data_IF_583894797776
#
_entry.id   IF_583894797776
#
_cell.length_a   1.000
_cell.length_b   1.000
_cell.length_c   1.000
_cell.angle_alpha   90.00
_cell.angle_beta   90.00
_cell.angle_gamma   90.00
#
_symmetry.space_group_name_H-M   'P 1'
#
loop_
_entity.id
_entity.type
_entity.pdbx_description
1 polymer ?
#
# COMPACT_ATOMS: atom_id res chain seq x y z
N UNK A 1 -10.97 -4.70 -32.69
CA UNK A 1 -10.20 -3.96 -31.60
C UNK A 1 -9.34 -2.81 -32.05
N UNK A 2 -8.79 -2.77 -32.65
CA UNK A 2 -7.96 -1.31 -33.48
C UNK A 2 -8.62 -0.56 -33.36
N UNK A 3 -10.05 -0.28 -33.84
CA UNK A 3 -10.69 0.75 -34.06
C UNK A 3 -11.33 1.63 -32.49
N UNK A 4 -11.16 0.64 -31.57
CA UNK A 4 -10.90 1.47 -30.04
C UNK A 4 -9.70 2.37 -29.88
N UNK A 5 -8.33 2.28 -30.60
CA UNK A 5 -7.44 2.57 -30.26
C UNK A 5 -7.29 4.10 -29.28
N UNK A 6 -8.12 4.52 -29.68
CA UNK A 6 -8.29 6.08 -29.03
C UNK A 6 -9.66 6.34 -28.24
N UNK A 7 -10.55 4.98 -28.06
CA UNK A 7 -11.21 5.18 -26.96
C UNK A 7 -11.05 5.77 -25.77
N UNK A 8 -10.04 6.40 -24.76
CA UNK A 8 -9.27 6.96 -23.74
C UNK A 8 -9.15 8.15 -23.81
N UNK A 9 -9.12 8.42 -25.48
CA UNK A 9 -8.18 9.56 -25.80
C UNK A 9 -9.17 11.03 -24.73
N UNK A 10 -10.25 11.03 -25.04
CA UNK A 10 -11.16 12.14 -24.32
C UNK A 10 -11.60 11.63 -22.76
N UNK A 11 -11.39 10.46 -21.80
CA UNK A 11 -11.84 10.12 -20.68
C UNK A 11 -11.09 11.25 -19.84
N UNK A 12 -11.84 11.76 -19.11
CA UNK A 12 -11.50 12.90 -17.64
C UNK A 12 -10.30 12.34 -17.29
N UNK A 13 -9.12 13.02 -17.03
CA UNK A 13 -8.13 12.38 -16.57
C UNK A 13 -8.39 12.27 -14.93
N UNK A 14 -8.95 13.28 -14.53
CA UNK A 14 -9.78 13.95 -13.31
C UNK A 14 -10.50 13.05 -12.78
N UNK A 15 -11.16 12.70 -13.35
CA UNK A 15 -12.60 11.62 -13.46
C UNK A 15 -12.30 10.41 -12.51
N UNK A 16 -13.54 9.32 -13.14
CA UNK A 16 -13.25 7.79 -12.54
C UNK A 16 -12.49 6.85 -13.70
N UNK A 17 -11.75 6.16 -13.14
CA UNK A 17 -10.72 5.61 -14.06
C UNK A 17 -11.42 4.38 -14.53
N UNK A 18 -11.03 3.96 -15.62
CA UNK A 18 -11.38 3.03 -16.84
C UNK A 18 -10.40 2.02 -16.29
N UNK A 19 -11.15 0.34 -15.45
CA UNK A 19 -10.58 -0.78 -15.36
C UNK A 19 -10.81 -1.33 -16.33
N UNK A 20 -9.86 -2.46 -17.49
CA UNK A 20 -10.46 -3.01 -18.69
C UNK A 20 -10.03 -4.47 -18.02
N UNK A 21 -10.63 -4.97 -17.45
CA UNK A 21 -10.53 -6.09 -16.60
C UNK A 21 -10.45 -7.66 -17.70
N UNK A 22 -10.72 -7.51 -19.27
CA UNK A 22 -10.75 -8.44 -20.27
C UNK A 22 -10.65 -7.61 -21.12
N UNK A 23 -10.21 -8.16 -22.33
CA UNK A 23 -9.48 -7.42 -23.52
C UNK A 23 -9.45 -8.36 -24.30
N UNK A 24 -10.07 -9.29 -25.35
CA UNK A 24 -9.22 -9.96 -26.62
C UNK A 24 -10.21 -9.92 -28.17
N UNK A 25 -9.44 -9.70 -28.93
CA UNK A 25 -9.66 -9.69 -30.77
C UNK A 25 -11.32 -11.18 -30.64
N UNK A 26 -12.03 -11.41 -30.63
CA UNK A 26 -12.84 -12.55 -31.01
C UNK A 26 -13.94 -12.82 -32.02
N UNK A 27 -13.78 -13.75 -32.40
CA UNK A 27 -14.72 -14.02 -33.71
C UNK A 27 -13.90 -14.06 -34.81
N UNK A 28 -14.12 -13.77 -36.26
CA UNK A 28 -13.55 -14.30 -37.19
C UNK A 28 -12.13 -13.56 -37.51
N UNK A 29 -12.10 -12.25 -36.59
CA UNK A 29 -10.76 -11.90 -36.88
C UNK A 29 -9.52 -12.66 -35.80
N UNK A 30 -10.28 -13.35 -35.10
CA UNK A 30 -9.35 -13.76 -33.72
C UNK A 30 -8.90 -15.19 -33.99
N UNK A 31 -8.87 -16.84 -35.17
CA UNK A 31 -8.68 -17.73 -35.30
C UNK A 31 -8.49 -18.50 -34.24
N UNK A 32 -7.16 -19.20 -34.06
CA UNK A 32 -6.67 -19.52 -33.11
C UNK A 32 -5.47 -18.24 -32.63
N UNK A 33 -5.58 -17.66 -32.69
CA UNK A 33 -4.59 -16.33 -32.31
C UNK A 33 -3.95 -15.67 -33.44
N UNK A 34 -4.59 -14.83 -34.15
CA UNK A 34 -4.38 -14.41 -35.64
C UNK A 34 -3.21 -13.20 -35.69
N UNK A 35 -2.13 -13.11 -36.21
CA UNK A 35 -1.41 -12.11 -36.64
C UNK A 35 -2.36 -10.47 -36.46
N UNK A 36 -3.74 -10.48 -37.17
CA UNK A 36 -4.47 -9.57 -36.87
C UNK A 36 -5.13 -9.29 -35.66
N UNK A 37 -5.38 -10.22 -34.95
CA UNK A 37 -6.12 -10.14 -33.52
C UNK A 37 -4.81 -9.20 -32.51
N UNK A 38 -3.73 -10.04 -32.81
CA UNK A 38 -2.52 -9.31 -31.85
C UNK A 38 -2.12 -7.94 -31.84
N UNK A 39 -2.38 -7.63 -33.61
CA UNK A 39 -2.59 -5.77 -33.78
C UNK A 39 -3.42 -5.28 -33.67
N UNK A 40 -4.86 -5.68 -33.41
CA UNK A 40 -5.57 -5.42 -32.79
C UNK A 40 -5.75 -5.20 -31.51
N UNK A 41 -5.70 -5.76 -30.84
CA UNK A 41 -5.12 -5.59 -29.30
C UNK A 41 -3.73 -4.67 -29.11
N UNK A 42 -2.89 -5.20 -29.41
CA UNK A 42 -1.29 -3.73 -29.10
C UNK A 42 -2.00 -2.31 -29.72
N UNK A 43 -2.90 -1.99 -30.84
CA UNK A 43 -3.31 -0.85 -30.85
C UNK A 43 -4.06 -0.26 -29.97
N UNK A 44 -5.09 -1.02 -29.01
CA UNK A 44 -5.64 -0.50 -28.26
C UNK A 44 -5.06 -0.37 -26.72
N UNK A 45 -4.29 -1.48 -26.35
CA UNK A 45 -3.14 -1.35 -25.37
C UNK A 45 -2.49 0.25 -25.33
N UNK A 46 -1.97 0.59 -26.56
CA UNK A 46 -1.24 1.59 -26.72
C UNK A 46 -2.12 3.34 -26.29
N UNK A 47 -3.89 2.72 -26.51
CA UNK A 47 -4.53 3.81 -26.25
C UNK A 47 -4.54 4.19 -24.54
N UNK A 48 -4.74 2.93 -24.13
CA UNK A 48 -4.79 2.82 -23.05
C UNK A 48 -3.37 3.34 -21.89
N UNK A 49 -2.36 3.25 -22.96
CA UNK A 49 -0.87 3.80 -21.77
C UNK A 49 -1.27 5.47 -22.29
N UNK A 50 -1.70 5.63 -23.64
CA UNK A 50 -2.09 7.41 -23.62
C UNK A 50 -2.69 8.08 -22.75
N UNK A 51 -3.58 7.32 -22.16
CA UNK A 51 -4.43 7.73 -21.08
C UNK A 51 -4.46 7.87 -19.78
N UNK A 52 -2.88 7.49 -19.68
CA UNK A 52 -2.24 6.96 -17.99
C UNK A 52 -1.74 7.84 -17.43
N UNK A 53 -2.61 7.92 -16.58
CA UNK A 53 -2.44 9.50 -15.52
C UNK A 53 -1.47 8.80 -14.12
N UNK A 54 -0.55 9.89 -14.07
CA UNK A 54 0.59 9.76 -12.50
C UNK A 54 0.21 10.38 -11.90
N UNK A 55 -0.18 9.70 -10.13
CA UNK A 55 0.57 8.56 -10.02
C UNK A 55 -0.49 7.57 -9.79
N UNK A 56 -0.18 6.10 -10.72
CA UNK A 56 -0.96 5.45 -10.46
C UNK A 56 -0.52 4.21 -9.10
N UNK A 57 -1.43 3.48 -8.58
CA UNK A 57 -1.27 2.55 -7.36
C UNK A 57 0.16 1.32 -7.69
N UNK A 58 -0.41 0.58 -9.08
CA UNK A 58 0.59 -0.27 -9.67
C UNK A 58 0.95 0.03 -10.83
N UNK A 59 2.32 0.21 -11.49
CA UNK A 59 2.76 0.55 -12.54
C UNK A 59 3.49 -0.91 -13.42
N UNK A 60 2.73 -0.89 -14.53
CA UNK A 60 3.12 -2.02 -15.38
C UNK A 60 3.34 -1.70 -16.66
N UNK A 61 4.31 -2.72 -17.45
CA UNK A 61 4.74 -2.58 -19.14
C UNK A 61 3.93 -4.09 -19.16
N UNK A 62 4.58 -4.58 -20.18
CA UNK A 62 4.39 -6.10 -21.34
C UNK A 62 4.87 -6.93 -20.54
N UNK A 63 6.10 -7.19 -19.89
CA UNK A 63 6.62 -8.09 -19.17
C UNK A 63 6.68 -8.12 -17.76
N UNK A 64 6.70 -6.45 -16.89
CA UNK A 64 7.15 -6.14 -15.40
C UNK A 64 6.24 -5.47 -15.01
N UNK A 65 6.07 -5.24 -13.59
CA UNK A 65 5.34 -4.68 -13.10
C UNK A 65 5.84 -3.83 -11.75
N UNK A 66 5.55 -2.98 -11.02
CA UNK A 66 5.63 -2.50 -9.43
C UNK A 66 4.53 -2.15 -9.12
N UNK A 67 4.76 -1.87 -7.44
CA UNK A 67 3.96 -1.25 -6.91
C UNK A 67 4.18 0.51 -6.26
N UNK A 68 3.82 1.52 -6.37
CA UNK A 68 4.11 2.79 -6.05
C UNK A 68 4.03 2.32 -4.38
N UNK A 69 4.78 3.82 -3.57
CA UNK A 69 4.44 3.72 -2.03
C UNK A 69 3.03 3.67 -2.11
N UNK A 70 2.19 4.45 -2.39
CA UNK A 70 0.85 4.62 -1.84
C UNK A 70 0.16 2.76 -2.20
N UNK A 71 0.57 2.77 -3.24
CA UNK A 71 0.15 0.65 -3.18
C UNK A 71 0.32 -0.16 -1.85
N UNK A 72 1.59 0.27 -1.45
CA UNK A 72 2.19 -0.43 -0.70
C UNK A 72 1.44 -0.28 0.65
N UNK A 73 1.28 1.44 0.90
CA UNK A 73 0.68 1.48 2.05
C UNK A 73 -1.00 1.39 1.78
N UNK A 74 -2.01 0.69 0.91
CA UNK A 74 -2.64 0.57 0.73
C UNK A 74 -2.90 -0.96 1.40
N UNK A 75 -2.22 -1.43 0.77
CA UNK A 75 -1.55 -3.20 1.10
C UNK A 75 -1.87 -3.46 2.42
N UNK A 76 -1.08 -2.69 3.32
CA UNK A 76 -1.23 -2.52 4.98
C UNK A 76 -2.04 -2.21 5.44
N UNK A 77 -3.53 -1.55 4.71
CA UNK A 77 -4.35 -1.14 5.13
C UNK A 77 -5.53 -2.61 5.00
N UNK A 78 -4.88 -3.03 4.19
CA UNK A 78 -6.35 -4.17 3.70
C UNK A 78 -6.54 -5.12 4.88
N UNK A 79 -5.66 -5.45 5.96
CA UNK A 79 -5.66 -6.13 6.97
C UNK A 79 -6.83 -5.68 8.03
N UNK A 80 -7.04 -4.20 7.97
CA UNK A 80 -7.48 -3.27 8.71
C UNK A 80 -9.52 -3.64 8.34
N UNK A 81 -9.57 -4.30 7.42
CA UNK A 81 -11.34 -4.52 6.93
C UNK A 81 -11.66 -5.54 8.10
N UNK A 82 -12.62 -5.20 8.54
CA UNK A 82 -13.27 -5.60 10.04
C UNK A 82 -12.64 -5.62 11.20
N UNK A 83 -11.89 -4.80 11.19
CA UNK A 83 -11.02 -4.95 12.38
C UNK A 83 -11.95 -3.77 13.68
N UNK A 84 -11.68 -3.95 14.47
CA UNK A 84 -12.42 -3.04 15.49
C UNK A 84 -11.46 -2.07 16.18
N UNK A 85 -11.92 -0.70 15.94
CA UNK A 85 -11.42 1.03 16.21
C UNK A 85 -11.07 0.77 17.93
N UNK A 86 -9.84 1.15 18.32
CA UNK A 86 -9.42 1.12 19.45
C UNK A 86 -9.37 2.57 19.73
N UNK A 87 -9.76 3.02 20.92
CA UNK A 87 -10.16 4.42 21.42
C UNK A 87 -8.58 4.84 21.76
N UNK A 88 -8.62 5.46 21.34
CA UNK A 88 -6.83 6.33 21.75
C UNK A 88 -6.43 7.73 21.64
N UNK A 89 -5.91 7.87 22.53
CA UNK A 89 -5.68 10.12 22.85
C UNK A 89 -3.96 9.80 22.52
N UNK A 90 -3.76 10.70 21.52
CA UNK A 90 -2.51 10.92 21.11
C UNK A 90 -2.11 12.13 21.81
N UNK A 91 -1.02 12.28 22.51
CA UNK A 91 -0.35 13.49 23.32
C UNK A 91 0.73 14.09 22.84
N UNK A 92 1.30 14.91 21.86
CA UNK A 92 2.28 15.28 21.45
C UNK A 92 1.98 16.86 20.91
N UNK A 93 2.97 17.90 21.24
CA UNK A 93 3.09 19.05 20.82
C UNK A 93 3.66 19.22 18.91
N UNK A 94 3.98 18.20 18.27
CA UNK A 94 4.25 18.06 16.97
C UNK A 94 2.83 17.95 16.03
N UNK A 95 2.82 18.79 14.88
CA UNK A 95 1.05 18.70 14.09
C UNK A 95 1.73 18.06 12.75
N UNK A 96 2.84 17.06 12.43
CA UNK A 96 3.42 16.36 12.10
C UNK A 96 2.83 14.81 12.27
N UNK A 97 2.93 14.06 13.56
CA UNK A 97 2.27 13.09 14.01
C UNK A 97 1.33 12.65 13.56
N UNK A 98 0.35 11.50 13.30
CA UNK A 98 -0.34 11.19 13.26
C UNK A 98 -0.71 10.05 13.72
N UNK A 99 -1.67 9.22 14.65
CA UNK A 99 -1.66 7.66 14.91
C UNK A 99 -3.37 7.31 15.24
N UNK A 100 -3.17 6.24 15.08
CA UNK A 100 -4.72 5.47 15.09
C UNK A 100 -4.19 4.04 15.80
N UNK A 101 -5.04 3.51 16.44
CA UNK A 101 -5.03 1.76 17.15
C UNK A 101 -6.26 1.27 16.75
N UNK A 102 -6.50 0.10 16.44
CA UNK A 102 -7.21 -0.97 16.07
C UNK A 102 -6.89 -2.56 16.34
N UNK A 103 -7.77 -2.82 16.48
CA UNK A 103 -7.50 -4.42 17.19
C UNK A 103 -8.29 -5.27 16.19
N UNK A 104 -7.14 -6.54 15.22
CA UNK A 104 -8.13 -6.79 14.49
C UNK A 104 -7.94 -8.82 14.66
N UNK A 105 -8.55 -10.19 14.30
CA UNK A 105 -7.49 -11.21 13.84
C UNK A 105 -7.36 -11.11 12.53
N UNK A 106 -6.06 -11.88 12.47
CA UNK A 106 -5.04 -11.80 11.48
C UNK A 106 -5.48 -13.28 10.47
N UNK A 107 -5.77 -13.05 9.30
CA UNK A 107 -6.24 -14.22 8.20
C UNK A 107 -5.07 -15.13 8.03
N UNK A 108 -4.11 -14.90 8.66
CA UNK A 108 -3.09 -15.87 8.41
C UNK A 108 -2.54 -16.75 9.14
N UNK A 109 -3.06 -16.22 10.23
CA UNK A 109 -2.32 -17.32 11.61
C UNK A 109 -3.72 -17.76 12.91
N UNK A 110 -4.80 -17.12 12.52
CA UNK A 110 -6.15 -16.45 13.16
C UNK A 110 -5.67 -16.12 14.63
N UNK A 111 -4.59 -15.08 14.64
CA UNK A 111 -4.19 -14.95 15.86
C UNK A 111 -4.78 -13.32 16.09
N UNK A 112 -5.27 -12.58 17.40
CA UNK A 112 -5.80 -11.73 18.10
C UNK A 112 -4.63 -10.52 17.82
N UNK A 113 -4.30 -9.30 17.28
CA UNK A 113 -3.45 -8.31 16.97
C UNK A 113 -3.98 -7.14 17.60
N UNK A 114 -3.46 -5.67 18.34
CA UNK A 114 -3.51 -4.70 18.21
C UNK A 114 -2.20 -4.01 16.72
N UNK A 115 -2.80 -3.57 16.39
CA UNK A 115 -2.30 -2.41 15.04
C UNK A 115 -2.40 -1.46 15.71
N UNK A 116 -0.97 -0.79 15.85
CA UNK A 116 -0.63 0.80 16.14
C UNK A 116 -0.26 1.35 14.79
N UNK A 117 -0.51 2.03 14.51
CA UNK A 117 -0.20 2.81 12.69
C UNK A 117 -0.13 4.29 13.32
N UNK A 118 1.36 4.87 13.30
CA UNK A 118 1.87 6.27 13.38
C UNK A 118 2.32 7.22 11.91
N UNK A 119 2.35 7.96 11.49
CA UNK A 119 2.34 8.46 10.80
C UNK A 119 3.40 9.36 10.98
N UNK A 120 5.29 9.75 10.97
CA UNK A 120 5.74 10.90 11.21
C UNK A 120 5.78 11.74 9.46
N UNK A 121 5.21 12.57 9.51
CA UNK A 121 5.21 13.26 8.13
C UNK A 121 5.91 14.66 8.41
N UNK A 122 7.09 14.73 9.53
CA UNK A 122 8.27 15.47 10.56
C UNK A 122 9.50 15.58 9.37
N UNK A 123 10.10 16.26 9.44
CA UNK A 123 11.63 16.03 8.80
C UNK A 123 12.71 15.36 10.12
N UNK A 124 12.41 15.32 11.00
CA UNK A 124 12.77 15.18 12.48
C UNK A 124 12.59 13.61 13.27
N UNK A 125 13.62 12.58 13.16
CA UNK A 125 13.16 11.68 13.73
C UNK A 125 12.42 11.72 15.69
N UNK A 126 11.28 11.42 15.60
CA UNK A 126 10.37 10.92 16.59
C UNK A 126 10.34 10.09 17.89
N UNK A 127 10.87 10.35 19.08
CA UNK A 127 10.74 9.87 20.06
C UNK A 127 9.41 9.42 20.85
N UNK A 128 8.98 8.35 20.43
CA UNK A 128 7.62 7.97 20.64
C UNK A 128 7.31 6.74 22.16
N UNK A 129 6.36 7.58 22.68
CA UNK A 129 5.80 6.46 23.70
C UNK A 129 4.64 6.00 23.50
N UNK A 130 4.09 4.56 23.30
CA UNK A 130 2.72 4.22 23.17
C UNK A 130 2.75 3.25 24.54
N UNK A 131 1.46 3.63 25.24
CA UNK A 131 0.96 2.93 26.23
C UNK A 131 -0.46 2.23 26.29
N UNK A 132 -0.63 1.07 26.57
CA UNK A 132 -1.85 0.36 26.73
C UNK A 132 -2.16 -0.43 27.96
N UNK A 133 -3.40 0.32 28.03
CA UNK A 133 -4.53 -0.47 29.63
C UNK A 133 -5.31 -1.14 29.61
N UNK A 134 -6.31 -1.39 30.25
CA UNK A 134 -7.85 -1.72 30.13
C UNK A 134 -7.27 -2.71 29.28
N UNK A 135 -6.88 -3.69 28.36
CA UNK A 135 -6.89 -4.73 27.20
C UNK A 135 -7.33 -6.12 28.17
N UNK A 136 -7.91 -6.78 28.05
CA UNK A 136 -7.97 -8.20 29.09
C UNK A 136 -6.99 -9.25 28.57
N UNK A 137 -6.08 -8.91 27.59
CA UNK A 137 -4.71 -9.85 27.47
C UNK A 137 -3.94 -8.88 27.12
N UNK A 138 -2.54 -9.48 27.82
CA UNK A 138 -1.61 -8.62 27.68
C UNK A 138 -0.44 -8.74 26.47
N UNK A 139 0.19 -7.86 25.89
CA UNK A 139 1.09 -7.64 24.83
C UNK A 139 1.95 -9.15 25.02
N UNK A 140 2.31 -9.68 23.93
CA UNK A 140 3.27 -11.13 23.60
C UNK A 140 4.37 -10.26 23.03
N UNK A 141 5.74 -10.09 23.67
CA UNK A 141 6.61 -9.82 22.77
C UNK A 141 7.04 -10.68 21.70
N UNK A 142 7.49 -11.89 21.57
CA UNK A 142 7.06 -13.23 20.77
C UNK A 142 6.08 -13.55 19.86
N UNK A 143 6.42 -12.94 18.40
CA UNK A 143 5.07 -12.77 17.46
C UNK A 143 4.73 -11.26 17.14
N UNK A 144 5.01 -10.80 17.96
CA UNK A 144 5.02 -9.29 17.50
C UNK A 144 6.25 -8.90 16.60
N UNK A 145 5.39 -7.75 15.55
CA UNK A 145 6.05 -7.47 14.70
C UNK A 145 5.85 -5.83 14.01
N UNK A 146 7.11 -5.39 13.79
CA UNK A 146 6.80 -3.77 13.05
C UNK A 146 7.15 -3.83 11.31
N UNK A 147 6.67 -2.88 10.43
CA UNK A 147 6.17 -2.40 9.20
C UNK A 147 7.40 -0.87 9.40
N UNK A 148 7.80 -0.72 8.38
CA UNK A 148 8.05 0.75 8.30
C UNK A 148 8.33 0.79 7.00
N UNK A 149 7.38 2.31 6.73
CA UNK A 149 7.79 2.50 4.92
C UNK A 149 8.39 3.71 5.51
N UNK A 150 9.20 4.25 4.53
CA UNK A 150 10.55 5.60 4.69
C UNK A 150 11.24 5.38 3.26
N UNK A 151 11.66 6.66 3.04
CA UNK A 151 13.07 6.71 1.78
C UNK A 151 13.58 8.22 2.70
N UNK A 152 14.83 8.31 2.44
CA UNK A 152 16.08 8.91 3.02
C UNK A 152 15.71 10.16 1.86
N UNK A 153 14.87 10.29 0.89
CA UNK A 153 14.11 11.36 0.05
C UNK A 153 12.88 11.23 0.01
N UNK A 154 12.20 12.38 0.21
CA UNK A 154 10.58 12.21 -0.01
C UNK A 154 9.81 12.57 -1.56
N UNK A 155 11.14 12.99 -2.29
CA UNK A 155 10.70 12.84 -3.94
C UNK A 155 11.29 11.24 -4.45
N UNK A 156 11.39 10.19 -3.96
CA UNK A 156 11.88 9.05 -4.21
C UNK A 156 10.41 8.72 -4.73
N UNK A 157 11.06 7.34 -5.70
CA UNK A 157 9.71 6.71 -6.48
C UNK A 157 10.52 4.80 -7.05
N UNK A 158 9.24 4.73 -6.82
CA UNK A 158 9.82 2.72 -7.38
C UNK A 158 9.80 3.08 -8.66
N UNK A 159 10.89 2.26 -9.57
CA UNK A 159 10.50 2.31 -10.95
C UNK A 159 11.14 1.05 -11.68
N UNK A 160 11.23 0.31 -12.77
CA UNK A 160 11.36 -0.48 -13.62
C UNK A 160 12.58 -1.44 -13.40
N UNK A 161 13.54 0.10 -13.13
CA UNK A 161 15.07 -0.28 -12.78
C UNK A 161 15.18 -0.68 -11.51
N UNK A 162 14.62 -0.28 -10.60
CA UNK A 162 14.23 -0.65 -8.71
C UNK A 162 13.05 -0.75 -8.69
N UNK A 163 12.62 -1.66 -8.71
CA UNK A 163 10.96 -1.87 -8.37
C UNK A 163 10.38 -1.71 -6.57
N UNK A 164 11.59 -2.11 -5.94
CA UNK A 164 11.38 -2.41 -4.68
C UNK A 164 11.83 -1.44 -4.16
N UNK A 165 12.84 -0.02 -4.29
CA UNK A 165 13.16 0.94 -3.74
C UNK A 165 12.51 1.56 -2.36
N UNK A 166 11.47 1.32 -2.46
CA UNK A 166 10.55 1.77 -1.60
C UNK A 166 9.36 0.40 -1.48
N UNK A 167 9.18 0.32 -0.51
CA UNK A 167 8.20 -1.00 -0.10
C UNK A 167 8.73 -1.61 1.75
N UNK A 168 7.46 -2.07 2.23
CA UNK A 168 7.76 -2.00 4.08
C UNK A 168 8.30 -2.81 3.89
N UNK A 169 8.98 -2.11 5.47
CA UNK A 169 9.97 -3.35 5.69
C UNK A 169 9.30 -3.41 6.99
N UNK A 170 9.65 -5.30 7.22
CA UNK A 170 8.85 -6.07 8.30
C UNK A 170 9.69 -6.64 9.09
N UNK A 171 9.85 -6.28 10.11
CA UNK A 171 11.28 -6.86 11.77
C UNK A 171 10.42 -7.42 13.09
N UNK A 172 10.97 -8.51 13.09
CA UNK A 172 10.35 -9.16 14.61
C UNK A 172 10.37 -7.48 15.53
N UNK A 173 9.37 -7.39 16.46
CA UNK A 173 9.71 -6.51 17.55
C UNK A 173 9.38 -6.64 18.89
N UNK A 174 10.96 -6.90 19.24
CA UNK A 174 11.21 -6.84 20.45
C UNK A 174 11.36 -6.49 21.71
N UNK A 175 10.63 -4.89 21.40
CA UNK A 175 10.71 -4.00 22.56
C UNK A 175 8.63 -4.03 22.83
N UNK A 176 8.08 -4.76 22.09
CA UNK A 176 6.58 -4.95 22.16
C UNK A 176 6.49 -5.27 23.84
N UNK A 177 5.20 -4.64 24.28
CA UNK A 177 5.03 -4.48 25.61
C UNK A 177 3.69 -3.56 25.81
N UNK A 178 3.13 -3.38 26.88
CA UNK A 178 2.15 -2.48 27.32
C UNK A 178 2.31 -0.84 27.53
N UNK A 179 3.84 -1.29 27.31
CA UNK A 179 4.41 0.67 27.70
C UNK A 179 5.87 0.80 27.19
N UNK A 180 6.29 1.11 26.11
CA UNK A 180 7.17 0.22 25.23
C UNK A 180 7.43 2.20 24.16
N UNK A 181 9.17 2.71 23.99
CA UNK A 181 9.71 3.63 23.64
C UNK A 181 9.81 3.25 22.14
N UNK A 182 9.46 3.85 21.10
CA UNK A 182 10.10 3.81 19.62
C UNK A 182 10.16 4.27 19.10
N UNK A 183 11.23 4.70 18.23
CA UNK A 183 11.87 5.61 17.35
C UNK A 183 11.09 5.33 15.94
N UNK A 184 10.31 6.82 16.11
CA UNK A 184 9.51 6.92 14.19
C UNK A 184 11.13 7.91 13.42
N UNK A 185 10.91 7.10 11.90
CA UNK A 185 11.73 8.04 11.18
C UNK A 185 11.38 8.91 10.65
N UNK A 186 12.14 9.86 10.04
CA UNK A 186 11.28 11.42 9.27
C UNK A 186 10.65 10.84 8.19
N UNK A 187 9.50 11.49 7.86
CA UNK A 187 8.84 11.25 6.82
C UNK A 187 8.44 9.55 6.43
N UNK A 188 8.01 8.68 7.59
CA UNK A 188 7.54 7.68 7.66
C UNK A 188 5.88 7.09 8.15
N UNK A 189 5.95 5.89 7.75
CA UNK A 189 4.62 5.32 8.36
C UNK A 189 5.33 4.51 9.08
N UNK A 190 5.09 4.07 10.05
CA UNK A 190 5.37 2.89 10.91
C UNK A 190 3.89 2.00 11.33
N UNK A 191 4.00 0.87 11.38
CA UNK A 191 3.29 0.12 11.76
C UNK A 191 3.58 -0.89 13.37
N UNK A 192 2.89 -1.11 14.23
CA UNK A 192 3.52 -1.99 15.52
C UNK A 192 2.29 -3.08 15.48
N UNK A 193 2.18 -4.41 15.20
CA UNK A 193 1.68 -5.47 14.98
C UNK A 193 1.67 -6.22 16.34
N UNK A 194 1.29 -5.93 17.64
CA UNK A 194 1.03 -6.40 18.51
C UNK A 194 0.53 -7.62 19.52
N UNK A 195 0.85 -8.86 19.53
CA UNK A 195 0.45 -10.01 19.62
C UNK A 195 -0.32 -10.19 21.00
N UNK A 196 -1.72 -10.12 20.96
CA UNK A 196 -2.26 -10.32 22.35
C UNK A 196 -2.28 -12.18 22.94
#
# INVERSE_FOLDING_TARGET
MFSKSTKFDNAPRSGPKAFVSEYAVWQKDAGDGSLLAALGEAAFLMGLERNRWTPDAIVFNSYQHYGTPSYWLQHIFTDSSGATFLNSTLQTSSKFVAASAIEYTSSADKKNYIRIKVVNFGSDTENFRISISGLKSNVQQSGSTKFVLTSPNVMDENSFSQPNKIVPQQTSFEEASEDMHVILPPHSFTSFDLLK
#
